data_IF_248044082573
#
_entry.id   IF_248044082573
#
_cell.length_a   1.000
_cell.length_b   1.000
_cell.length_c   1.000
_cell.angle_alpha   90.00
_cell.angle_beta   90.00
_cell.angle_gamma   90.00
#
_symmetry.space_group_name_H-M   'P 1'
#
loop_
_entity.id
_entity.type
_entity.pdbx_description
1 polymer ?
#
# COMPACT_ATOMS: atom_id res chain seq x y z
N UNK A 1 -3.44 -0.09 11.24
CA UNK A 1 -3.29 0.99 9.67
C UNK A 1 -1.61 0.05 9.58
N UNK A 2 -0.64 0.11 10.47
CA UNK A 2 0.81 -0.23 10.39
C UNK A 2 1.05 -1.72 9.55
N UNK A 3 0.15 -2.36 9.98
CA UNK A 3 0.26 -3.67 9.38
C UNK A 3 -0.16 -3.79 8.01
N UNK A 4 -1.28 -2.77 7.43
CA UNK A 4 -1.29 -2.86 5.99
C UNK A 4 -0.43 -2.14 5.26
N UNK A 5 0.53 -0.89 6.09
CA UNK A 5 1.53 -0.25 5.14
C UNK A 5 2.53 -1.29 5.03
N UNK A 6 3.41 -2.26 6.14
CA UNK A 6 4.16 -3.18 5.92
C UNK A 6 3.70 -4.31 4.78
N UNK A 7 2.27 -5.06 4.98
CA UNK A 7 2.24 -5.58 3.86
C UNK A 7 2.50 -4.73 2.53
N UNK A 8 2.01 -3.38 2.08
CA UNK A 8 2.22 -3.49 1.12
C UNK A 8 3.15 -2.81 0.69
N UNK A 9 4.55 -2.01 1.41
CA UNK A 9 5.95 -2.09 0.98
C UNK A 9 6.22 -3.39 0.64
N UNK A 10 6.21 -4.81 1.58
CA UNK A 10 7.01 -5.99 1.52
C UNK A 10 6.36 -6.27 -0.03
N UNK A 11 5.09 -6.13 -0.65
CA UNK A 11 4.66 -6.35 -1.95
C UNK A 11 5.20 -5.91 -3.34
N UNK A 12 5.26 -4.49 -2.71
CA UNK A 12 5.48 -3.42 -3.33
C UNK A 12 6.97 -3.72 -4.21
N UNK A 13 7.89 -3.77 -2.92
CA UNK A 13 9.32 -4.19 -3.28
C UNK A 13 9.78 -5.16 -4.30
N UNK A 14 8.49 -6.24 -3.97
CA UNK A 14 9.00 -7.13 -4.88
C UNK A 14 7.98 -7.14 -6.14
N UNK A 15 7.50 -6.01 -6.54
CA UNK A 15 7.37 -5.64 -7.96
C UNK A 15 5.46 -6.18 -7.95
N UNK A 16 4.95 -6.28 -6.70
CA UNK A 16 3.49 -7.25 -6.26
C UNK A 16 2.78 -6.06 -6.18
N UNK A 17 1.36 -6.19 -6.59
CA UNK A 17 0.06 -5.45 -6.20
C UNK A 17 -0.33 -6.17 -5.02
N UNK A 18 -1.31 -5.62 -4.04
CA UNK A 18 -2.02 -5.98 -2.87
C UNK A 18 -3.69 -5.95 -3.41
N UNK A 19 -4.31 -6.73 -3.70
CA UNK A 19 -5.79 -6.90 -4.06
C UNK A 19 -6.42 -6.83 -3.04
N UNK A 20 -7.91 -6.03 -3.48
CA UNK A 20 -8.93 -5.86 -2.34
C UNK A 20 -9.40 -6.97 -1.05
N UNK A 21 -9.23 -7.91 -1.99
CA UNK A 21 -9.82 -9.28 -0.66
C UNK A 21 -8.61 -9.48 0.31
N UNK A 22 -6.88 -8.99 -0.04
CA UNK A 22 -5.92 -8.93 0.95
C UNK A 22 -6.06 -7.64 1.90
N UNK A 23 -6.47 -6.54 1.23
CA UNK A 23 -6.95 -5.13 2.15
C UNK A 23 -7.94 -5.21 2.98
N UNK A 24 -8.60 -5.94 2.44
CA UNK A 24 -9.94 -6.35 3.17
C UNK A 24 -9.82 -7.12 4.58
N UNK A 25 -8.99 -8.35 4.22
CA UNK A 25 -8.78 -9.56 5.50
C UNK A 25 -7.90 -8.49 6.40
N UNK A 26 -6.90 -7.77 6.03
CA UNK A 26 -5.72 -6.85 6.56
C UNK A 26 -6.29 -5.74 7.61
N UNK A 27 -7.55 -5.65 6.75
CA UNK A 27 -8.87 -4.38 7.70
C UNK A 27 -9.82 -5.28 8.19
N UNK A 28 -9.64 -6.50 8.64
CA UNK A 28 -10.65 -7.09 9.08
C UNK A 28 -12.20 -7.28 9.01
N UNK A 29 -12.15 -6.65 7.92
CA UNK A 29 -13.06 -6.92 7.20
C UNK A 29 -14.14 -7.97 6.31
N UNK A 30 -13.06 -8.95 5.91
CA UNK A 30 -13.40 -9.77 4.83
C UNK A 30 -14.40 -10.34 4.61
N UNK A 31 -15.41 -11.01 6.02
CA UNK A 31 -16.79 -11.50 6.19
C UNK A 31 -18.43 -10.06 6.48
N UNK A 32 -17.72 -8.79 5.94
CA UNK A 32 -18.56 -7.86 6.12
C UNK A 32 -19.04 -7.70 4.66
N UNK A 33 -20.20 -6.86 4.79
CA UNK A 33 -21.12 -6.88 3.74
C UNK A 33 -20.27 -6.25 2.54
N UNK A 34 -20.32 -5.57 1.55
CA UNK A 34 -19.79 -4.93 0.39
C UNK A 34 -19.77 -3.47 0.35
N UNK A 35 -21.03 -3.07 0.86
CA UNK A 35 -20.45 -1.71 1.42
C UNK A 35 -20.00 -1.24 2.22
N UNK A 36 -19.95 -2.27 3.45
CA UNK A 36 -18.68 -2.02 4.77
C UNK A 36 -17.26 -1.98 4.11
N UNK A 37 -17.18 -3.19 3.59
CA UNK A 37 -15.88 -3.35 3.06
C UNK A 37 -15.36 -2.11 2.25
N UNK A 38 -16.16 -1.67 1.42
CA UNK A 38 -15.66 -0.53 0.59
C UNK A 38 -15.55 0.86 1.53
N UNK A 39 -16.60 0.92 2.35
CA UNK A 39 -15.95 2.17 2.78
C UNK A 39 -14.85 1.93 3.82
N UNK A 40 -14.93 0.86 4.95
CA UNK A 40 -13.65 0.48 5.84
C UNK A 40 -12.30 1.22 4.99
N UNK A 41 -12.26 0.22 3.58
CA UNK A 41 -11.40 0.07 2.79
C UNK A 41 -10.52 1.13 2.82
N UNK A 42 -11.69 2.16 1.58
CA UNK A 42 -11.30 3.72 1.96
C UNK A 42 -10.82 4.64 2.81
N UNK A 43 -11.53 4.74 4.10
CA UNK A 43 -11.35 5.33 5.17
C UNK A 43 -9.59 5.23 5.90
N UNK A 44 -9.76 3.51 5.65
CA UNK A 44 -8.28 3.03 6.23
C UNK A 44 -7.11 3.48 5.30
N UNK A 45 -7.40 3.50 3.88
CA UNK A 45 -6.58 4.09 2.82
C UNK A 45 -6.28 5.43 2.75
N UNK A 46 -7.12 6.55 2.69
CA UNK A 46 -7.21 8.09 2.95
C UNK A 46 -6.57 8.23 4.41
N UNK A 47 -7.10 7.52 5.49
CA UNK A 47 -6.09 8.17 6.48
C UNK A 47 -4.62 7.63 6.46
N UNK A 48 -4.04 6.37 6.19
CA UNK A 48 -2.49 6.51 5.96
C UNK A 48 -2.33 7.95 4.82
N UNK A 49 -2.98 7.50 4.00
CA UNK A 49 -1.96 8.99 3.00
C UNK A 49 -2.41 10.07 3.57
N UNK A 50 -3.17 10.55 4.12
CA UNK A 50 -3.39 11.71 4.93
C UNK A 50 -2.30 11.92 5.51
N UNK A 51 -2.27 11.23 6.50
CA UNK A 51 -1.36 11.11 7.26
C UNK A 51 0.70 11.19 7.14
N UNK A 52 0.71 10.45 5.52
CA UNK A 52 1.67 10.24 4.63
C UNK A 52 2.20 12.05 4.40
N UNK A 53 0.88 12.96 3.91
CA UNK A 53 0.99 13.76 3.50
C UNK A 53 1.44 14.90 4.40
N UNK A 54 0.69 14.85 5.93
CA UNK A 54 1.24 15.96 7.12
C UNK A 54 3.11 15.42 7.38
N UNK A 55 2.97 13.99 7.12
CA UNK A 55 4.65 13.79 7.49
C UNK A 55 5.77 14.28 6.40
N UNK A 56 5.47 14.21 5.73
CA UNK A 56 6.12 14.32 4.03
C UNK A 56 6.36 15.77 4.22
N UNK A 57 4.95 16.72 3.74
CA UNK A 57 4.98 17.91 3.60
C UNK A 57 4.46 18.21 1.59
N UNK A 58 4.44 16.59 1.00
CA UNK A 58 4.42 16.77 -0.17
C UNK A 58 2.82 16.18 -0.43
N UNK A 59 2.08 16.62 -0.89
CA UNK A 59 0.46 16.43 -1.57
C UNK A 59 0.31 15.03 -2.16
N UNK A 60 1.33 14.23 -2.48
CA UNK A 60 1.83 13.30 -2.85
C UNK A 60 1.59 11.76 -2.06
N UNK A 61 0.85 10.62 -2.72
CA UNK A 61 0.12 9.59 -1.72
C UNK A 61 1.46 8.34 -1.75
N UNK A 62 1.27 8.04 -0.23
CA UNK A 62 1.85 6.84 -0.09
C UNK A 62 1.56 5.45 -0.85
N UNK A 63 -0.04 5.49 -0.52
CA UNK A 63 -0.66 3.51 -1.27
C UNK A 63 -1.24 4.59 -2.31
N UNK A 64 -1.30 3.98 -3.54
CA UNK A 64 -2.19 4.22 -5.02
C UNK A 64 -2.91 2.53 -5.18
N UNK A 65 -3.19 3.05 -6.33
CA UNK A 65 -3.98 2.10 -7.14
C UNK A 65 -3.83 2.11 -8.47
N UNK A 66 -4.30 0.55 -9.31
CA UNK A 66 -4.55 0.06 -10.25
C UNK A 66 -5.58 -0.67 -10.56
N UNK A 67 -6.50 -0.68 -12.01
CA UNK A 67 -7.48 -1.38 -12.32
C UNK A 67 -6.30 -2.73 -12.25
N UNK A 68 -7.13 -4.00 -11.84
CA UNK A 68 -6.39 -5.72 -11.75
C UNK A 68 -6.57 -6.07 -13.50
N UNK A 69 -5.11 -6.98 -13.78
CA UNK A 69 -4.75 -7.07 -14.88
C UNK A 69 -5.98 -8.65 -15.11
N UNK A 70 -6.06 -9.16 -13.98
CA UNK A 70 -7.36 -10.07 -14.53
C UNK A 70 -8.86 -9.51 -14.25
N UNK A 71 -9.06 -8.71 -13.51
CA UNK A 71 -10.60 -8.34 -13.37
C UNK A 71 -10.28 -6.73 -13.90
N UNK A 72 -10.67 -5.88 -15.09
CA UNK A 72 -11.27 -4.76 -14.79
C UNK A 72 -11.99 -4.12 -13.68
N UNK A 73 -12.36 -4.59 -13.00
CA UNK A 73 -13.64 -3.98 -12.44
C UNK A 73 -13.21 -4.20 -10.97
N UNK A 74 -12.06 -4.71 -10.69
CA UNK A 74 -11.46 -4.46 -9.71
C UNK A 74 -10.04 -3.94 -9.52
N UNK A 75 -9.75 -3.24 -8.39
CA UNK A 75 -8.50 -2.85 -7.79
C UNK A 75 -7.43 -3.25 -7.25
N UNK A 76 -5.52 -3.05 -7.33
CA UNK A 76 -5.06 -3.45 -6.30
C UNK A 76 -4.06 -2.33 -5.86
N UNK A 77 -3.88 -2.25 -4.97
CA UNK A 77 -3.02 -1.29 -4.38
C UNK A 77 -1.45 -1.42 -4.53
N UNK A 78 -0.69 -0.33 -4.05
CA UNK A 78 0.49 -0.70 -4.08
C UNK A 78 0.94 0.72 -3.24
N UNK A 79 2.35 0.95 -2.93
CA UNK A 79 3.37 1.87 -2.26
C UNK A 79 3.93 2.63 -3.67
N UNK A 80 3.43 4.08 -3.82
CA UNK A 80 4.10 4.65 -5.21
C UNK A 80 5.68 4.59 -5.49
N UNK A 81 6.25 4.28 -6.20
CA UNK A 81 7.74 3.56 -6.67
C UNK A 81 8.84 4.66 -5.93
N UNK A 82 8.39 6.34 -6.37
CA UNK A 82 8.76 6.97 -5.74
C UNK A 82 9.47 6.82 -4.16
N UNK A 83 8.42 6.61 -3.88
CA UNK A 83 8.65 6.22 -2.11
C UNK A 83 9.32 4.85 -1.60
N UNK A 84 9.41 4.22 -2.70
CA UNK A 84 10.14 2.61 -2.10
C UNK A 84 11.67 3.14 -2.71
N UNK A 85 11.76 3.81 -3.16
CA UNK A 85 13.36 4.27 -3.34
C UNK A 85 14.50 4.45 -2.12
N UNK A 86 13.47 4.87 -1.36
CA UNK A 86 13.82 5.11 0.29
C UNK A 86 14.28 3.93 0.88
N UNK A 87 13.88 2.63 0.48
CA UNK A 87 13.51 1.48 1.13
C UNK A 87 15.13 0.40 0.73
N UNK A 88 15.21 0.69 -0.76
CA UNK A 88 16.04 0.46 -1.83
C UNK A 88 17.11 1.00 -1.35
N UNK A 89 17.51 2.67 -0.98
CA UNK A 89 18.80 3.08 -0.11
C UNK A 89 19.19 2.48 0.59
N UNK A 90 18.10 2.41 1.77
CA UNK A 90 18.43 1.77 3.01
C UNK A 90 18.23 0.54 3.13
N UNK A 91 18.09 -0.43 2.37
CA UNK A 91 18.85 -1.68 2.51
C UNK A 91 20.13 -1.77 1.58
N UNK A 92 19.99 -0.64 0.61
CA UNK A 92 22.06 -0.60 0.07
C UNK A 92 22.90 -0.14 0.72
N UNK A 93 22.34 1.00 1.84
CA UNK A 93 23.36 1.10 2.77
C UNK A 93 23.43 0.19 4.13
N UNK A 94 22.26 -0.49 4.41
CA UNK A 94 22.75 -1.48 5.04
C UNK A 94 23.42 -2.79 4.66
N UNK A 95 23.12 -2.81 3.54
CA UNK A 95 24.18 -4.05 3.17
C UNK A 95 25.58 -3.44 2.64
N UNK A 96 26.18 -3.60 3.29
CA UNK A 96 28.15 -3.08 3.08
C UNK A 96 28.00 -3.27 1.59
N UNK A 97 28.31 -2.35 0.89
CA UNK A 97 28.95 -2.72 -0.69
C UNK A 97 30.17 -3.23 -0.87
N UNK A 98 29.64 -4.82 -1.48
CA UNK A 98 31.03 -5.40 -1.90
C UNK A 98 32.34 -4.22 -2.22
N UNK A 99 33.32 -4.38 -1.76
CA UNK A 99 34.33 -3.60 -2.28
C UNK A 99 35.02 -4.07 -3.58
#
# INVERSE_FOLDING_TARGET
EIELIHYLINKSVKGKKTTIEEVNRLAGVAQKSEPIRRRVRSELINSINEKWIVVTGSRDRLITSVKSSFDARTREYYIAEKWLISDIIIQLSKNKLPG
#
